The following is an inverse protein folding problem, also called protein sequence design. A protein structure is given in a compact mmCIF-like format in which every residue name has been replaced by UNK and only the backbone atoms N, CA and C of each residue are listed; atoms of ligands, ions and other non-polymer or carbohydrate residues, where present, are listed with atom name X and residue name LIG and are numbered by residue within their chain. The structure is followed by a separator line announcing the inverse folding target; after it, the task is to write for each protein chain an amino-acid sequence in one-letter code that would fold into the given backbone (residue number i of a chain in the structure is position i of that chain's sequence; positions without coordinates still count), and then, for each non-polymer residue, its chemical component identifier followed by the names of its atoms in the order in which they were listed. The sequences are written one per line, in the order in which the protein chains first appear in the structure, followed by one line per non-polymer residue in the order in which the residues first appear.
data_IF_228592992615
#
_entry.id   IF_228592992615
#
_cell.length_a   1.000
_cell.length_b   1.000
_cell.length_c   1.000
_cell.angle_alpha   90.00
_cell.angle_beta   90.00
_cell.angle_gamma   90.00
#
_symmetry.space_group_name_H-M   'P 1'
#
loop_
_entity.id
_entity.type
_entity.pdbx_description
1 polymer ?
#
# COMPACT_ATOMS: atom_id res chain seq x y z
N UNK A 1 -10.56 3.99 -1.49
CA UNK A 1 -9.79 3.09 -0.98
C UNK A 1 -10.94 1.96 -0.98
N UNK A 2 -10.43 0.41 -0.83
CA UNK A 2 -11.07 -0.51 -0.16
C UNK A 2 -10.67 -1.18 0.59
N UNK A 3 -11.55 -2.04 1.46
CA UNK A 3 -10.77 -2.97 2.77
C UNK A 3 -9.92 -4.00 1.62
N UNK A 4 -8.78 -4.17 2.22
CA UNK A 4 -7.97 -5.42 1.96
C UNK A 4 -7.66 -6.61 3.27
N UNK A 5 -8.19 -8.01 3.09
CA UNK A 5 -7.75 -8.71 3.87
C UNK A 5 -6.28 -9.35 3.95
N UNK A 6 -6.11 -8.89 5.78
CA UNK A 6 -4.51 -9.11 5.97
C UNK A 6 -4.05 -10.80 4.84
N UNK A 7 -3.24 -10.89 4.15
CA UNK A 7 -2.64 -12.04 3.48
C UNK A 7 -1.99 -12.87 4.12
N UNK A 8 -2.55 -14.10 3.80
CA UNK A 8 -1.71 -15.54 4.30
C UNK A 8 0.19 -15.02 3.79
N UNK A 9 0.78 -15.55 4.70
CA UNK A 9 2.21 -15.66 4.45
C UNK A 9 2.88 -16.83 3.23
N UNK A 10 3.01 -16.44 3.05
CA UNK A 10 3.98 -17.47 2.12
C UNK A 10 4.89 -18.92 2.74
N UNK A 11 4.47 -20.15 2.52
CA UNK A 11 5.39 -21.31 3.37
C UNK A 11 6.81 -20.84 3.46
N UNK A 12 7.70 -19.86 2.51
CA UNK A 12 8.69 -20.16 2.55
C UNK A 12 9.58 -18.86 2.36
N UNK A 13 8.33 -17.67 3.39
CA UNK A 13 8.72 -16.37 3.75
C UNK A 13 9.45 -16.23 4.81
N UNK A 14 9.40 -17.30 5.83
CA UNK A 14 10.03 -17.50 7.46
C UNK A 14 11.56 -17.63 6.83
N UNK A 15 11.76 -18.34 6.34
CA UNK A 15 13.38 -19.30 6.20
C UNK A 15 13.95 -18.75 4.58
N UNK A 16 13.26 -17.85 3.67
CA UNK A 16 13.87 -17.07 2.83
C UNK A 16 13.70 -15.79 2.61
N UNK A 17 12.79 -14.92 3.72
CA UNK A 17 13.34 -13.84 3.52
C UNK A 17 13.15 -13.30 5.45
N UNK A 18 12.47 -13.58 6.29
CA UNK A 18 12.75 -13.46 7.50
C UNK A 18 13.84 -13.52 8.48
N UNK A 19 14.20 -14.80 8.53
CA UNK A 19 15.12 -15.26 8.80
C UNK A 19 16.48 -15.06 8.39
N UNK A 20 16.52 -14.95 7.24
CA UNK A 20 18.49 -14.28 6.55
C UNK A 20 18.18 -13.19 6.53
N UNK A 21 16.89 -12.30 6.22
CA UNK A 21 17.26 -11.14 6.64
C UNK A 21 17.18 -9.81 8.36
N UNK A 22 16.66 -10.97 9.08
CA UNK A 22 17.17 -10.75 10.51
C UNK A 22 18.41 -10.82 10.99
N UNK A 23 19.30 -11.82 10.44
CA UNK A 23 20.49 -12.78 10.07
C UNK A 23 21.49 -11.63 10.03
N UNK A 24 20.74 -11.37 8.57
CA UNK A 24 21.86 -10.00 7.74
C UNK A 24 21.67 -8.99 8.58
N UNK A 25 20.77 -8.45 8.98
CA UNK A 25 20.31 -7.06 9.89
C UNK A 25 21.36 -7.53 11.16
N UNK A 26 21.01 -8.16 12.02
CA UNK A 26 22.09 -7.76 13.20
C UNK A 26 23.65 -8.26 12.69
N UNK A 27 24.22 -9.05 11.71
CA UNK A 27 25.48 -8.91 11.26
C UNK A 27 25.89 -6.91 10.86
N UNK A 28 24.70 -6.35 10.11
CA UNK A 28 24.93 -4.79 9.63
C UNK A 28 24.46 -3.90 10.22
N UNK A 29 24.54 -4.09 11.17
CA UNK A 29 23.65 -3.18 12.55
C UNK A 29 23.86 -1.30 11.96
N UNK A 30 24.62 -0.69 11.40
CA UNK A 30 24.92 0.53 11.13
C UNK A 30 24.75 0.97 9.50
N UNK A 31 23.96 -0.16 8.50
CA UNK A 31 23.55 0.21 7.38
C UNK A 31 22.35 0.83 7.25
N UNK A 32 22.21 2.49 6.75
CA UNK A 32 20.82 2.76 6.66
C UNK A 32 19.67 1.72 5.88
N UNK A 33 20.01 1.10 4.99
CA UNK A 33 18.53 0.24 4.04
C UNK A 33 18.87 -1.45 4.51
N UNK A 34 17.98 -1.97 4.83
CA UNK A 34 18.14 -3.54 4.45
C UNK A 34 18.32 -4.00 3.61
N UNK A 35 18.70 -5.18 3.87
CA UNK A 35 19.45 -5.99 1.77
C UNK A 35 17.75 -6.67 1.47
N UNK A 36 17.68 -6.41 0.63
CA UNK A 36 16.42 -7.19 -0.31
C UNK A 36 16.11 -8.70 -0.31
N UNK A 37 15.37 -9.08 0.48
CA UNK A 37 14.87 -9.80 0.72
C UNK A 37 13.60 -10.77 0.42
N UNK A 38 12.89 -9.46 0.58
CA UNK A 38 11.48 -9.42 0.12
C UNK A 38 10.97 -9.37 -1.31
N UNK A 39 11.86 -8.98 -2.27
CA UNK A 39 11.08 -9.02 -3.50
C UNK A 39 10.73 -10.23 -4.53
N UNK A 40 11.20 -10.78 -4.08
CA UNK A 40 11.16 -12.36 -4.37
C UNK A 40 9.33 -13.12 -3.92
N UNK A 41 8.79 -12.45 -2.79
CA UNK A 41 7.86 -12.54 -2.42
C UNK A 41 6.54 -11.45 -2.71
N UNK A 42 7.24 -10.66 -3.81
CA UNK A 42 5.66 -9.49 -4.42
C UNK A 42 4.92 -10.21 -5.76
N UNK A 43 4.84 -10.98 -5.98
CA UNK A 43 3.75 -11.77 -6.98
C UNK A 43 2.88 -12.17 -6.02
N UNK A 44 3.40 -13.19 -4.28
CA UNK A 44 2.97 -13.04 -3.69
C UNK A 44 1.21 -12.50 -3.02
N UNK A 45 2.17 -10.88 -2.86
CA UNK A 45 1.51 -9.93 -2.65
C UNK A 45 0.45 -9.19 -3.66
N UNK A 46 1.12 -9.42 -4.45
CA UNK A 46 0.34 -8.74 -6.25
C UNK A 46 -1.10 -9.91 -5.77
N UNK A 47 -0.52 -11.22 -6.00
CA UNK A 47 -1.72 -12.10 -5.77
C UNK A 47 -3.05 -11.67 -4.76
N UNK A 48 -2.40 -11.67 -3.17
CA UNK A 48 -3.45 -11.03 -2.61
C UNK A 48 -3.85 -10.02 -2.66
N UNK A 49 -3.45 -8.74 -3.62
CA UNK A 49 -3.94 -7.62 -3.69
C UNK A 49 -4.84 -7.57 -4.91
N UNK A 50 -5.09 -8.67 -5.39
CA UNK A 50 -5.40 -8.76 -6.99
C UNK A 50 -4.95 -7.53 -7.90
N UNK A 51 -4.01 -7.83 -7.71
CA UNK A 51 -2.98 -6.95 -8.69
C UNK A 51 -3.76 -5.63 -8.69
N UNK A 52 -4.12 -5.04 -7.92
CA UNK A 52 -4.09 -3.75 -7.02
C UNK A 52 -3.47 -2.65 -6.12
N UNK A 53 -3.32 -1.70 -6.70
CA UNK A 53 -2.08 -1.18 -5.54
C UNK A 53 -3.07 -1.05 -4.35
N UNK A 54 -2.86 -0.99 -3.11
CA UNK A 54 -3.23 -1.21 -1.79
C UNK A 54 -3.67 0.31 -1.01
N UNK A 55 -3.11 1.16 -2.03
CA UNK A 55 -3.67 2.44 -1.63
C UNK A 55 -4.78 3.32 -2.80
N UNK A 56 -4.08 3.27 -4.35
CA UNK A 56 -5.09 3.60 -5.21
C UNK A 56 -6.05 2.77 -5.38
N UNK A 57 -5.90 1.62 -5.08
CA UNK A 57 -7.15 1.09 -5.80
C UNK A 57 -7.37 0.62 -7.68
N UNK A 58 -5.88 0.35 -7.49
CA UNK A 58 -6.04 0.98 -9.31
C UNK A 58 -5.18 -0.25 -9.44
N UNK A 59 -5.38 -1.08 -11.12
CA UNK A 59 -4.15 -2.13 -11.71
C UNK A 59 -3.13 -1.32 -11.44
N UNK A 60 -2.53 -2.30 -10.89
CA UNK A 60 -0.76 -1.96 -10.88
C UNK A 60 -0.01 -3.81 -11.37
N UNK A 61 0.39 -3.49 -12.48
CA UNK A 61 1.40 -5.05 -13.37
C UNK A 61 2.27 -5.30 -12.56
N UNK A 62 3.14 -4.00 -12.25
CA UNK A 62 4.75 -4.36 -11.99
C UNK A 62 4.34 -4.06 -10.44
N UNK A 63 4.00 -3.21 -9.88
CA UNK A 63 4.24 -2.87 -8.27
C UNK A 63 5.89 -2.60 -7.64
N UNK A 64 5.62 -2.39 -6.38
CA UNK A 64 6.66 -2.66 -5.36
C UNK A 64 6.16 -2.86 -4.36
N UNK A 65 7.16 -3.52 -3.25
CA UNK A 65 6.97 -4.31 -1.93
C UNK A 65 7.07 -2.95 -1.19
N UNK A 66 5.75 -1.95 -0.85
CA UNK A 66 5.58 -1.16 0.46
C UNK A 66 5.94 -1.69 1.72
N UNK A 67 7.33 -1.05 2.33
CA UNK A 67 6.78 -1.30 4.39
C UNK A 67 6.10 -0.81 4.75
N UNK A 68 4.99 -0.51 5.38
CA UNK A 68 3.82 0.47 5.82
C UNK A 68 3.88 0.79 6.93
N UNK A 69 5.13 0.09 8.06
CA UNK A 69 5.98 0.92 8.62
C UNK A 69 7.25 0.80 8.08
N UNK A 70 7.99 1.94 7.57
CA UNK A 70 8.85 1.66 6.76
C UNK A 70 10.02 1.57 7.60
N UNK A 71 10.84 0.57 6.74
CA UNK A 71 12.39 0.35 7.81
C UNK A 71 12.93 1.28 7.89
N UNK A 72 13.15 2.54 7.69
CA UNK A 72 13.67 3.81 7.88
C UNK A 72 13.84 3.21 9.41
N UNK A 73 12.40 3.71 9.99
CA UNK A 73 12.08 4.14 11.99
C UNK A 73 11.69 2.84 12.51
N UNK A 74 10.85 1.57 11.61
CA UNK A 74 10.86 0.57 12.00
C UNK A 74 11.49 -0.48 11.54
N UNK A 75 13.09 -0.48 11.71
CA UNK A 75 13.78 -1.68 11.08
C UNK A 75 13.78 -2.91 11.62
N UNK A 76 13.35 -2.90 12.70
CA UNK A 76 13.35 -4.29 13.27
C UNK A 76 12.01 -5.07 12.64
N UNK A 77 10.91 -4.21 11.53
CA UNK A 77 10.24 -5.30 11.13
C UNK A 77 10.37 -5.14 9.42
N UNK A 78 11.46 -4.81 9.33
CA UNK A 78 11.84 -4.95 7.68
C UNK A 78 11.27 -6.36 7.08
N UNK A 79 11.43 -7.25 7.73
CA UNK A 79 11.19 -8.59 7.10
C UNK A 79 10.00 -9.47 7.87
N UNK A 80 9.10 -8.64 8.18
CA UNK A 80 7.84 -8.86 8.68
C UNK A 80 6.61 -8.99 7.69
N UNK A 81 6.36 -10.12 7.41
CA UNK A 81 5.04 -10.08 6.46
C UNK A 81 3.95 -9.06 6.39
N UNK A 82 3.23 -9.09 7.95
CA UNK A 82 2.36 -8.32 8.41
C UNK A 82 2.53 -6.81 8.18
N UNK A 83 3.92 -6.47 7.57
CA UNK A 83 4.05 -4.64 7.22
C UNK A 83 4.47 -4.98 5.92
N UNK A 84 4.06 -5.48 5.16
CA UNK A 84 4.18 -5.25 3.82
C UNK A 84 2.99 -5.43 2.43
N UNK A 85 3.03 -4.36 1.62
CA UNK A 85 1.50 -3.55 0.97
C UNK A 85 2.38 -4.22 -0.18
N UNK A 86 1.13 -4.26 -1.25
CA UNK A 86 1.42 -4.10 -2.52
C UNK A 86 1.24 -2.67 -3.25
N UNK A 87 1.70 -1.92 -3.74
CA UNK A 87 1.80 -0.45 -3.75
C UNK A 87 2.06 -0.54 -5.40
N UNK A 88 1.72 0.69 -6.13
CA UNK A 88 2.19 1.51 -7.15
C UNK A 88 3.42 1.97 -6.60
N UNK A 89 4.97 2.05 -7.51
CA UNK A 89 6.38 2.46 -7.24
C UNK A 89 6.49 4.03 -6.42
N UNK A 90 5.31 4.82 -7.42
CA UNK A 90 5.04 6.06 -7.14
C UNK A 90 4.67 6.76 -6.02
N UNK A 91 3.63 5.80 -5.38
CA UNK A 91 2.49 5.86 -4.57
C UNK A 91 3.48 5.76 -3.07
N UNK A 92 4.56 4.80 -3.19
CA UNK A 92 5.64 4.36 -2.32
C UNK A 92 6.49 4.89 -1.99
N UNK A 93 6.46 5.66 -3.05
CA UNK A 93 8.12 7.04 -3.18
C UNK A 93 7.00 8.01 -2.31
N UNK A 94 6.32 8.37 -2.67
CA UNK A 94 5.37 9.88 -2.06
C UNK A 94 5.27 9.21 -0.04
N UNK A 95 4.59 7.95 -0.17
CA UNK A 95 4.69 7.68 1.08
C UNK A 95 5.95 7.71 2.36
N UNK A 96 6.82 7.52 1.49
CA UNK A 96 7.91 7.43 2.60
C UNK A 96 8.18 6.63 3.80
N UNK A 97 8.60 7.13 5.22
CA UNK A 97 8.80 7.02 6.26
C UNK A 97 7.44 7.47 6.98
N UNK A 98 6.60 8.19 6.45
CA UNK A 98 5.07 8.45 7.20
C UNK A 98 4.47 7.21 8.15
N UNK A 99 4.17 5.91 7.70
CA UNK A 99 4.56 5.23 8.83
C UNK A 99 2.60 5.27 9.14
N UNK A 100 2.47 5.10 10.82
CA UNK A 100 0.86 5.28 11.02
C UNK A 100 0.35 6.73 10.57
N UNK A 101 1.32 7.61 10.05
CA UNK A 101 0.54 8.72 9.96
C UNK A 101 -0.79 8.45 8.52
N UNK A 102 -0.11 8.16 7.70
CA UNK A 102 -0.72 7.21 6.68
C UNK A 102 -2.04 5.87 7.12
N UNK A 103 -3.58 5.88 6.65
CA UNK A 103 -3.97 4.79 6.48
C UNK A 103 -3.58 3.42 5.90
N UNK A 104 -3.65 2.69 7.01
CA UNK A 104 -3.18 1.15 6.38
C UNK A 104 -4.21 0.38 5.61
N UNK A 105 -3.68 -0.01 4.51
CA UNK A 105 -4.84 -0.94 3.44
C UNK A 105 -5.48 -1.95 4.39
N UNK A 106 -5.33 -2.35 5.16
CA UNK A 106 -5.60 -3.55 6.00
C UNK A 106 -6.59 -2.81 7.00
N UNK A 107 -6.68 -1.30 7.17
CA UNK A 107 -7.21 -0.70 8.54
C UNK A 107 -8.70 -0.12 8.00
N UNK A 108 -8.48 0.20 6.33
CA UNK A 108 -9.73 1.02 5.40
C UNK A 108 -11.24 -0.06 5.56
N UNK A 109 -12.03 0.44 5.88
CA UNK A 109 -13.55 -0.20 5.26
C UNK A 109 -13.64 0.31 4.08
N UNK A 110 -14.52 -0.58 3.09
CA UNK A 110 -14.97 -0.26 2.06
C UNK A 110 -16.03 0.89 1.96
N UNK A 111 -16.80 1.41 3.47
CA UNK A 111 -17.57 2.51 3.21
C UNK A 111 -16.98 4.01 3.33
N UNK A 112 -15.67 3.56 3.61
CA UNK A 112 -15.26 5.26 4.41
C UNK A 112 -14.44 6.01 2.90
N UNK A 113 -14.65 5.80 1.93
CA UNK A 113 -14.57 6.32 0.42
C UNK A 113 -15.41 6.36 -0.49
N UNK A 114 -15.79 7.39 -1.54
CA UNK A 114 -16.59 6.94 -2.72
C UNK A 114 -15.93 7.97 -3.76
N UNK A 115 -16.52 7.71 -4.91
CA UNK A 115 -15.70 8.29 -6.26
C UNK A 115 -17.39 9.25 -6.52
N UNK A 116 -16.41 10.63 -6.70
CA UNK A 116 -17.56 11.45 -6.86
C UNK A 116 -18.03 11.51 -8.78
N UNK A 117 -19.54 10.85 -9.51
CA UNK A 117 -19.04 11.15 -11.36
C UNK A 117 -19.73 12.53 -11.64
N UNK A 118 -19.24 13.05 -12.86
CA UNK A 118 -18.15 12.43 -13.42
C UNK A 118 -16.77 12.64 -13.08
N UNK A 119 -16.04 13.64 -12.24
CA UNK A 119 -15.21 13.73 -11.73
C UNK A 119 -14.40 12.74 -11.73
N UNK A 120 -14.44 11.44 -10.82
CA UNK A 120 -13.95 10.45 -10.82
C UNK A 120 -12.81 11.15 -9.50
N UNK A 121 -13.03 12.18 -8.51
CA UNK A 121 -12.50 12.49 -7.32
C UNK A 121 -12.80 11.21 -6.45
N UNK A 122 -11.99 10.56 -5.41
CA UNK A 122 -11.91 10.23 -4.57
C UNK A 122 -12.39 10.85 -3.26
N UNK A 123 -13.60 11.02 -2.20
CA UNK A 123 -13.79 11.21 -1.34
C UNK A 123 -13.75 10.33 -0.42
N UNK A 124 -14.03 11.07 1.04
CA UNK A 124 -14.20 10.70 2.24
C UNK A 124 -15.61 10.65 2.65
N UNK A 125 -16.03 9.87 2.82
CA UNK A 125 -17.56 9.44 3.72
C UNK A 125 -17.96 10.03 4.71
N UNK A 126 -19.19 10.24 5.70
CA UNK A 126 -19.59 10.28 6.84
C UNK A 126 -19.37 8.78 7.75
N UNK A 127 -19.03 7.85 6.77
CA UNK A 127 -18.71 6.45 7.63
C UNK A 127 -17.34 6.57 8.26
N UNK A 128 -16.28 7.45 7.97
CA UNK A 128 -15.14 7.34 8.67
C UNK A 128 -15.41 7.88 9.88
N UNK A 129 -14.58 6.75 10.55
CA UNK A 129 -14.74 7.10 12.49
C UNK A 129 -14.21 8.21 12.68
N UNK A 130 -14.44 9.03 13.80
CA UNK A 130 -14.07 10.77 14.20
C UNK A 130 -12.70 10.52 14.59
N UNK A 131 -11.95 9.30 14.91
CA UNK A 131 -11.29 9.30 15.53
C UNK A 131 -10.04 9.22 14.22
N UNK A 132 -10.49 8.48 13.23
CA UNK A 132 -9.96 8.40 11.58
C UNK A 132 -9.66 9.16 10.75
N UNK A 133 -10.56 10.33 10.81
CA UNK A 133 -11.10 11.28 9.66
C UNK A 133 -9.81 11.96 9.50
N UNK A 134 -9.01 12.34 10.25
CA UNK A 134 -7.84 13.10 10.46
C UNK A 134 -6.70 12.59 9.44
N UNK A 135 -6.68 11.88 10.02
CA UNK A 135 -5.56 10.88 8.75
C UNK A 135 -6.23 9.59 7.31
N UNK A 136 -7.34 9.75 7.76
CA UNK A 136 -7.92 9.44 6.44
C UNK A 136 -7.74 11.01 5.39
N UNK A 137 -8.24 11.87 5.74
CA UNK A 137 -7.88 12.96 4.79
C UNK A 137 -6.36 13.47 4.29
N UNK A 138 -5.62 13.09 5.71
CA UNK A 138 -3.82 13.33 5.35
C UNK A 138 -3.85 12.19 4.17
N UNK A 139 -4.24 10.94 4.43
CA UNK A 139 -3.64 9.86 3.33
C UNK A 139 -4.07 10.40 1.65
N UNK A 140 -5.64 10.55 1.91
CA UNK A 140 -5.81 11.07 0.47
C UNK A 140 -5.36 12.10 0.08
N UNK A 141 -4.65 13.01 0.53
CA UNK A 141 -4.16 14.36 0.05
C UNK A 141 -2.84 14.23 -0.45
N UNK A 142 -1.88 13.41 0.55
CA UNK A 142 -0.63 13.37 0.28
C UNK A 142 -0.34 12.50 -0.62
N UNK A 143 -1.01 11.02 -0.86
CA UNK A 143 -0.90 10.00 -1.51
C UNK A 143 -1.52 10.85 -3.21
N UNK A 144 -2.03 12.17 -3.13
CA UNK A 144 -3.00 12.42 -3.87
C UNK A 144 -4.06 11.04 -4.59
N UNK A 145 -4.62 10.84 -3.94
CA UNK A 145 -5.47 9.90 -4.51
C UNK A 145 -6.96 10.44 -5.09
N UNK A 146 -7.41 11.47 -4.51
CA UNK A 146 -8.64 12.82 -4.94
C UNK A 146 -7.70 13.46 -6.33
N UNK A 147 -6.78 13.97 -6.49
CA UNK A 147 -6.17 14.69 -7.60
C UNK A 147 -5.28 14.55 -7.92
N UNK A 148 -4.42 13.79 -7.93
CA UNK A 148 -3.47 13.35 -9.11
C UNK A 148 -3.86 12.51 -10.06
N UNK A 149 -2.97 13.57 -11.21
CA UNK A 149 -3.26 13.05 -12.45
C UNK A 149 -3.30 11.53 -13.37
N UNK A 150 -2.07 10.56 -12.79
CA UNK A 150 -2.08 9.38 -12.90
C UNK A 150 -3.06 8.64 -12.10
N UNK A 151 -3.85 8.96 -11.04
CA UNK A 151 -4.83 8.14 -10.01
C UNK A 151 -6.07 8.61 -11.97
N UNK A 152 -6.31 9.75 -11.72
CA UNK A 152 -7.59 10.21 -12.53
C UNK A 152 -7.55 9.26 -13.49
N UNK A 153 -6.45 9.83 -14.82
CA UNK A 153 -6.46 9.43 -15.93
C UNK A 153 -6.93 7.70 -15.91
N UNK A 154 -6.01 6.77 -14.85
CA UNK A 154 -6.63 5.53 -14.78
C UNK A 154 -7.99 5.14 -14.90
N UNK A 155 -9.09 5.93 -13.94
CA UNK A 155 -10.15 5.88 -13.87
C UNK A 155 -10.72 6.26 -14.47
N UNK A 156 -10.55 7.21 -15.35
CA UNK A 156 -11.49 8.06 -16.30
C UNK A 156 -11.38 6.89 -17.58
N UNK A 157 -9.89 5.74 -18.18
CA UNK A 157 -9.99 4.50 -19.07
C UNK A 157 -10.83 3.28 -18.54
N UNK A 158 -10.77 3.34 -17.00
CA UNK A 158 -12.03 2.26 -16.59
C UNK A 158 -12.88 2.90 -16.65
N UNK A 159 -13.40 4.00 -16.65
CA UNK A 159 -14.47 4.67 -16.52
C UNK A 159 -15.56 4.44 -18.12
N UNK A 160 -14.32 4.87 -18.79
CA UNK A 160 -14.56 4.78 -20.60
C UNK A 160 -15.05 3.71 -20.85
N UNK A 161 -14.19 2.27 -20.58
CA UNK A 161 -14.23 1.08 -20.61
C UNK A 161 -15.40 0.79 -20.52
N UNK A 162 -16.24 0.83 -19.00
CA UNK A 162 -17.34 0.21 -18.31
C UNK A 162 -18.42 0.87 -19.46
N UNK A 163 -18.07 2.32 -20.03
CA UNK A 163 -19.21 2.60 -20.40
C UNK A 163 -19.51 1.84 -22.17
N UNK A 164 -18.12 1.72 -22.55
CA UNK A 164 -18.40 0.69 -23.86
C UNK A 164 -18.58 -0.17 -23.97
N UNK A 165 -19.08 -0.91 -22.63
CA UNK A 165 -19.17 -2.86 -22.86
C UNK A 165 -18.53 -3.34 -23.02
#
# INVERSE_FOLDING_TARGET
MQKFIPIPEPTEFDQKCRQKGNTWLAEHPDTKRPRDYWSPFKADLAKGFNNLCGYSVMYEPIGTVDHFLSCHNYRHLSYEWSNYRYAAGWINSSKKDLDDRLLDPFEVEDTWFEIILPSLQLVLTDKVPKEQRLKAQFTLQHLGLDYNERILHQREEWFRMYEQG
#
